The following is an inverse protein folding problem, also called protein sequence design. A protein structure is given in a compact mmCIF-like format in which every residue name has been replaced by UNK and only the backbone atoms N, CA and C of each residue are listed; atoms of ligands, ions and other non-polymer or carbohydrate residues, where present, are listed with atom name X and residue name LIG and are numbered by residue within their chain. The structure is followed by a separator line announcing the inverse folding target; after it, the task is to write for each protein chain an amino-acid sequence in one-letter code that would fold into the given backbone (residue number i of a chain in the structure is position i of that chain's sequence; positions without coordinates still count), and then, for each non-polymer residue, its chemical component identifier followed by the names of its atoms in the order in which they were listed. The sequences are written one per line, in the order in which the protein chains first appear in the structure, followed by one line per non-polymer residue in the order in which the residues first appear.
data_IF_409450517668
#
_entry.id   IF_409450517668
#
_cell.length_a   1.000
_cell.length_b   1.000
_cell.length_c   1.000
_cell.angle_alpha   90.00
_cell.angle_beta   90.00
_cell.angle_gamma   90.00
#
_symmetry.space_group_name_H-M   'P 1'
#
loop_
_entity.id
_entity.type
_entity.pdbx_description
1 polymer ?
#
# COMPACT_ATOMS: atom_id res chain seq x y z
N UNK A 1 17.21 14.78 7.00
CA UNK A 1 15.99 14.74 7.94
C UNK A 1 17.04 14.28 9.56
N UNK A 2 16.29 14.74 10.04
CA UNK A 2 17.17 14.15 12.01
C UNK A 2 16.71 12.49 11.69
N UNK A 3 17.09 12.03 12.41
CA UNK A 3 16.83 10.42 12.64
C UNK A 3 15.89 10.27 13.99
N UNK A 4 15.58 11.56 14.83
CA UNK A 4 14.44 11.37 15.62
C UNK A 4 13.37 11.61 14.74
N UNK A 5 13.09 12.33 13.80
CA UNK A 5 12.14 11.91 12.72
C UNK A 5 11.76 11.23 12.12
N UNK A 6 12.30 10.31 11.70
CA UNK A 6 12.55 9.13 10.91
C UNK A 6 11.75 8.22 11.84
N UNK A 7 12.85 7.63 13.22
CA UNK A 7 12.06 7.16 14.22
C UNK A 7 10.62 7.53 14.75
N UNK A 8 10.49 8.99 14.74
CA UNK A 8 8.41 8.96 15.39
C UNK A 8 8.04 8.70 13.86
N UNK A 9 8.24 8.56 12.94
CA UNK A 9 7.62 8.36 11.76
C UNK A 9 7.44 6.53 11.36
N UNK A 10 8.45 6.10 12.09
CA UNK A 10 7.74 4.57 12.43
C UNK A 10 7.27 4.07 13.28
N UNK A 11 7.32 4.70 14.50
CA UNK A 11 6.45 5.02 15.71
C UNK A 11 5.01 5.19 14.96
N UNK A 12 4.64 6.20 14.18
CA UNK A 12 2.94 6.80 13.90
C UNK A 12 2.85 5.62 13.47
N UNK A 13 3.04 4.59 12.17
CA UNK A 13 3.15 3.97 11.11
C UNK A 13 2.70 2.58 12.14
N UNK A 14 3.79 2.34 12.87
CA UNK A 14 3.77 0.72 13.59
C UNK A 14 2.52 1.21 14.07
N UNK A 15 2.09 2.14 14.95
CA UNK A 15 0.96 2.54 15.93
C UNK A 15 -0.48 2.32 14.99
N UNK A 16 -0.64 3.11 13.64
CA UNK A 16 -1.55 2.82 13.00
C UNK A 16 -1.50 1.42 12.06
N UNK A 17 -0.87 0.56 11.93
CA UNK A 17 -1.45 -0.70 11.70
C UNK A 17 -1.18 -1.78 12.71
N UNK A 18 -0.94 -1.45 13.95
CA UNK A 18 -1.42 -1.97 15.27
C UNK A 18 -2.93 -2.92 15.74
N UNK A 19 -2.65 -4.02 15.25
CA UNK A 19 -4.41 -4.79 15.38
C UNK A 19 -4.41 -4.76 17.13
N UNK A 20 -6.09 -4.73 17.30
CA UNK A 20 -6.22 -4.59 18.75
C UNK A 20 -5.38 -6.26 19.35
N UNK A 21 -5.15 -6.72 18.90
CA UNK A 21 -4.58 -7.96 19.43
C UNK A 21 -3.32 -7.71 20.06
N UNK A 22 -2.36 -6.30 19.44
CA UNK A 22 -1.18 -5.97 19.75
C UNK A 22 -0.47 -5.48 20.71
N UNK A 23 0.21 -5.10 21.33
CA UNK A 23 0.76 -4.18 22.01
C UNK A 23 2.41 -4.32 21.57
N UNK A 24 3.19 -2.68 21.44
CA UNK A 24 4.47 -2.54 21.92
C UNK A 24 4.14 -1.63 22.73
N UNK A 25 5.50 -1.53 23.74
CA UNK A 25 6.25 -0.61 24.72
C UNK A 25 7.65 -0.78 24.29
N UNK A 26 8.24 0.93 24.41
CA UNK A 26 9.20 1.27 24.66
C UNK A 26 9.88 1.35 26.26
N UNK A 27 11.19 1.04 25.93
CA UNK A 27 12.26 0.51 27.20
C UNK A 27 13.24 2.27 27.27
N UNK A 28 13.14 2.17 28.70
CA UNK A 28 14.33 3.50 28.83
C UNK A 28 15.68 3.47 27.96
N UNK A 29 16.04 2.21 27.87
CA UNK A 29 17.10 1.69 27.19
C UNK A 29 17.03 2.20 25.32
N UNK A 30 15.74 2.62 24.66
CA UNK A 30 15.32 2.87 23.30
C UNK A 30 14.50 1.36 22.57
N UNK A 31 15.03 0.88 22.90
CA UNK A 31 14.26 -0.83 22.81
C UNK A 31 12.80 -1.13 23.03
N UNK A 32 12.24 -1.68 21.80
CA UNK A 32 10.89 -1.43 22.00
C UNK A 32 10.61 -3.58 22.31
N UNK A 33 9.38 -3.67 22.86
CA UNK A 33 9.39 -4.59 23.24
C UNK A 33 7.82 -4.81 22.20
N UNK A 34 7.65 -5.62 21.69
CA UNK A 34 5.89 -6.19 20.84
C UNK A 34 6.01 -7.38 21.41
N UNK A 35 4.52 -7.53 21.91
CA UNK A 35 3.26 -8.52 22.41
C UNK A 35 2.31 -8.78 21.55
N UNK A 36 1.79 -9.45 21.28
CA UNK A 36 0.87 -10.61 20.86
C UNK A 36 0.21 -11.44 21.49
N UNK A 37 -1.30 -11.43 21.51
CA UNK A 37 -2.25 -11.35 22.54
C UNK A 37 -3.16 -12.78 21.58
N UNK A 38 -3.69 -13.58 22.66
CA UNK A 38 -4.73 -14.49 21.72
C UNK A 38 -6.14 -13.49 21.63
N UNK A 39 -7.30 -13.91 21.03
CA UNK A 39 -8.58 -13.62 21.02
C UNK A 39 -9.26 -13.98 22.06
N UNK A 40 -8.78 -15.38 22.70
CA UNK A 40 -9.64 -15.50 23.96
C UNK A 40 -8.83 -14.71 25.30
N UNK A 41 -8.10 -14.59 25.60
CA UNK A 41 -7.02 -13.81 26.50
C UNK A 41 -7.66 -11.97 26.35
N UNK A 42 -8.97 -11.75 26.25
CA UNK A 42 -9.89 -10.76 26.63
C UNK A 42 -8.90 -9.67 28.04
N UNK A 43 -7.78 -9.98 28.53
CA UNK A 43 -7.56 -9.54 29.79
C UNK A 43 -6.13 -8.69 29.76
N UNK A 44 -5.44 -9.49 28.09
CA UNK A 44 -4.22 -9.37 27.80
C UNK A 44 -3.29 -9.80 28.86
N UNK A 45 -3.35 -10.67 29.64
CA UNK A 45 -2.77 -10.56 30.86
C UNK A 45 -1.19 -11.87 30.57
N UNK A 46 -1.36 -12.55 29.04
CA UNK A 46 -0.17 -13.40 29.37
C UNK A 46 0.09 -13.30 27.52
N UNK A 47 1.04 -12.63 26.99
CA UNK A 47 1.38 -12.55 25.79
C UNK A 47 1.74 -13.91 25.34
N UNK A 48 1.06 -14.25 24.27
CA UNK A 48 1.30 -15.70 23.28
C UNK A 48 2.74 -15.17 22.65
N UNK A 49 3.28 -14.20 22.61
CA UNK A 49 4.66 -14.11 21.71
C UNK A 49 5.04 -12.42 22.64
N UNK A 50 6.06 -12.55 23.09
CA UNK A 50 6.94 -11.27 23.02
C UNK A 50 8.45 -11.37 22.22
N UNK A 51 8.68 -10.07 21.79
CA UNK A 51 9.66 -9.74 20.91
C UNK A 51 10.51 -8.36 21.41
N UNK A 52 11.88 -8.80 21.38
CA UNK A 52 12.17 -7.24 21.44
C UNK A 52 13.03 -6.80 20.27
N UNK A 53 12.71 -5.42 19.88
CA UNK A 53 13.45 -5.11 18.42
C UNK A 53 14.52 -3.53 19.12
N UNK A 54 15.00 -2.99 18.60
CA UNK A 54 16.16 -2.01 18.38
C UNK A 54 15.59 -0.63 18.63
N UNK A 55 14.70 -0.45 17.31
CA UNK A 55 13.79 0.30 16.61
C UNK A 55 12.89 0.26 16.81
N UNK A 56 12.01 1.45 16.13
CA UNK A 56 11.00 1.31 15.58
C UNK A 56 10.74 0.84 14.44
N UNK A 57 11.54 1.43 13.95
CA UNK A 57 12.39 1.11 12.30
C UNK A 57 12.42 -0.81 12.11
N UNK A 58 12.93 -1.00 12.72
CA UNK A 58 13.20 -2.95 12.95
C UNK A 58 12.06 -3.22 13.25
N UNK A 59 10.77 -3.13 14.13
CA UNK A 59 9.66 -3.50 14.30
C UNK A 59 8.72 -3.42 13.25
N UNK A 60 8.76 -2.16 12.44
CA UNK A 60 8.02 -2.25 11.09
C UNK A 60 8.41 -2.47 10.30
N UNK A 61 9.69 -2.74 10.03
CA UNK A 61 10.38 -3.94 8.66
C UNK A 61 10.13 -4.98 9.05
N UNK A 62 10.30 -5.51 10.22
CA UNK A 62 10.19 -7.35 11.12
C UNK A 62 8.51 -7.46 11.11
N UNK A 63 7.39 -6.39 11.27
CA UNK A 63 5.94 -7.30 11.63
C UNK A 63 5.42 -5.99 10.56
N UNK A 64 5.26 -4.94 10.54
CA UNK A 64 4.59 -3.89 9.53
C UNK A 64 4.02 -3.93 8.47
N UNK A 65 5.43 -4.09 7.78
CA UNK A 65 5.47 -3.77 6.61
C UNK A 65 4.83 -3.85 5.34
N UNK A 66 5.10 -5.54 5.40
CA UNK A 66 3.96 -5.82 4.07
C UNK A 66 2.16 -5.35 4.99
N UNK A 67 1.78 -5.56 5.81
CA UNK A 67 0.63 -5.13 6.17
C UNK A 67 0.48 -3.84 6.06
N UNK A 68 0.95 -2.55 5.73
CA UNK A 68 1.26 -0.99 5.49
C UNK A 68 1.28 -1.27 3.68
N UNK A 69 1.98 -2.31 2.92
CA UNK A 69 2.12 -2.16 1.31
C UNK A 69 0.93 -2.64 1.42
N UNK A 70 0.05 -3.35 2.25
CA UNK A 70 -1.39 -3.70 1.67
C UNK A 70 -2.63 -3.11 2.16
N UNK A 71 -2.38 -1.91 2.87
CA UNK A 71 -3.08 -0.60 3.28
C UNK A 71 -2.71 0.38 2.15
N UNK A 72 -1.59 0.92 2.07
CA UNK A 72 -1.39 1.53 0.53
C UNK A 72 -2.46 0.77 -0.54
N UNK A 73 -2.36 -0.55 -1.02
CA UNK A 73 -3.39 -0.37 -1.67
C UNK A 73 -4.64 -0.59 -1.48
N UNK A 74 -5.20 -0.30 -0.65
CA UNK A 74 -6.44 -0.26 0.36
C UNK A 74 -7.06 0.92 -0.07
N UNK A 75 -6.58 1.73 0.90
CA UNK A 75 -6.41 3.19 1.21
C UNK A 75 -6.30 4.54 0.03
N UNK A 76 -7.13 5.19 -0.23
CA UNK A 76 -6.85 7.11 -0.85
C UNK A 76 -5.89 7.32 0.34
N UNK A 77 -5.06 8.12 -0.76
CA UNK A 77 -3.98 8.78 -0.45
C UNK A 77 -4.15 10.12 0.43
N UNK A 78 -5.64 10.37 0.36
CA UNK A 78 -5.87 10.99 1.21
C UNK A 78 -6.33 10.93 2.63
N UNK A 79 -6.84 9.76 2.89
CA UNK A 79 -7.03 8.91 3.90
C UNK A 79 -5.91 8.82 4.76
N UNK A 80 -4.78 8.18 4.38
CA UNK A 80 -3.28 7.48 4.62
C UNK A 80 -3.05 9.11 5.28
N UNK A 81 -2.34 10.72 4.72
CA UNK A 81 -1.82 11.59 4.85
C UNK A 81 -3.13 12.39 5.80
N UNK A 82 -4.29 11.95 6.06
CA UNK A 82 -5.01 12.10 7.12
C UNK A 82 -4.31 11.70 8.66
N UNK A 83 -4.30 10.21 8.75
CA UNK A 83 -4.61 9.06 9.32
C UNK A 83 -2.91 9.38 10.37
N UNK A 84 -2.42 9.33 9.22
CA UNK A 84 -0.91 8.82 9.84
C UNK A 84 0.27 10.94 9.98
N UNK A 85 -0.55 11.71 9.10
CA UNK A 85 -0.47 13.15 8.91
C UNK A 85 0.72 13.14 7.58
N UNK A 86 0.82 14.37 7.41
CA UNK A 86 1.61 14.48 5.89
C UNK A 86 3.40 14.76 6.02
N UNK A 87 3.87 14.70 7.27
CA UNK A 87 5.20 14.73 7.51
C UNK A 87 5.64 13.09 7.29
N UNK A 88 4.65 12.38 8.27
CA UNK A 88 5.01 10.85 8.17
C UNK A 88 5.09 10.17 6.90
N UNK A 89 4.43 10.21 5.88
CA UNK A 89 4.32 8.97 4.32
C UNK A 89 5.37 9.64 3.50
N UNK A 90 5.12 11.09 3.97
CA UNK A 90 6.62 11.71 2.87
C UNK A 90 8.05 10.91 3.16
N UNK A 91 8.20 11.33 5.29
CA UNK A 91 9.37 10.55 5.31
C UNK A 91 9.55 9.22 5.48
N UNK A 92 8.67 7.75 5.39
CA UNK A 92 8.48 7.00 4.96
C UNK A 92 8.70 6.04 3.57
N UNK A 93 8.68 7.25 2.80
CA UNK A 93 8.78 7.19 1.13
C UNK A 93 10.43 7.62 0.87
N UNK A 94 10.96 8.54 1.75
CA UNK A 94 12.14 9.01 1.44
C UNK A 94 13.32 7.98 1.90
N UNK A 95 13.04 7.22 3.09
CA UNK A 95 13.50 5.82 3.63
C UNK A 95 13.51 4.57 3.17
N UNK A 96 12.55 4.34 2.61
CA UNK A 96 12.07 3.13 1.83
C UNK A 96 11.81 3.07 0.51
N UNK A 97 12.61 2.96 -0.47
CA UNK A 97 12.44 2.71 -1.62
C UNK A 97 11.34 2.31 -2.54
N UNK A 98 11.21 0.40 -1.30
CA UNK A 98 10.05 0.08 -1.76
C UNK A 98 8.56 0.51 -1.67
N UNK A 99 8.35 0.89 -0.64
CA UNK A 99 7.13 1.66 -0.12
C UNK A 99 7.13 2.97 -1.38
N UNK A 100 7.94 3.45 -2.17
CA UNK A 100 7.57 4.25 -2.30
C UNK A 100 7.58 3.89 -3.95
N UNK A 101 8.24 2.93 -4.85
CA UNK A 101 7.78 2.46 -5.82
C UNK A 101 6.82 2.06 -5.89
N UNK A 102 6.32 1.39 -4.94
CA UNK A 102 4.55 0.65 -4.62
C UNK A 102 3.58 1.92 -4.92
N UNK A 103 4.04 2.91 -3.82
CA UNK A 103 2.99 3.55 -3.82
C UNK A 103 2.98 4.82 -5.65
N UNK A 104 4.24 4.54 -6.14
CA UNK A 104 4.36 5.34 -7.68
C UNK A 104 3.72 4.59 -8.55
N UNK A 105 3.76 3.05 -8.10
CA UNK A 105 2.77 2.37 -9.16
C UNK A 105 1.74 2.06 -8.93
N UNK A 106 1.03 2.18 -7.86
CA UNK A 106 -0.99 2.28 -7.55
C UNK A 106 -1.28 3.52 -8.05
N UNK A 107 -0.56 4.56 -7.95
CA UNK A 107 -0.92 6.04 -8.28
C UNK A 107 -0.84 5.85 -10.15
N UNK A 108 0.34 5.29 -10.62
CA UNK A 108 0.48 5.95 -11.84
C UNK A 108 -1.12 5.30 -12.42
N UNK A 109 -1.90 6.43 -13.20
CA UNK A 109 -2.78 6.29 -14.24
C UNK A 109 -2.87 5.14 -14.98
N UNK A 110 -3.05 4.06 -15.40
CA UNK A 110 -3.39 3.01 -16.72
C UNK A 110 -3.28 3.72 -17.55
N UNK A 111 -2.63 3.31 -18.58
CA UNK A 111 -2.21 3.50 -19.95
C UNK A 111 -1.60 2.35 -20.57
N UNK A 112 -2.94 1.67 -21.25
CA UNK A 112 -2.94 0.59 -21.37
C UNK A 112 -2.22 0.07 -22.96
N UNK A 113 -2.45 1.54 -23.82
CA UNK A 113 -1.49 0.93 -25.24
C UNK A 113 0.15 1.81 -24.90
N UNK A 114 0.18 2.53 -23.75
CA UNK A 114 1.41 3.22 -23.62
C UNK A 114 2.25 4.62 -24.60
N UNK A 115 0.79 4.70 -24.87
CA UNK A 115 0.62 6.14 -25.57
C UNK A 115 1.01 7.60 -25.19
N UNK A 116 1.07 7.15 -23.41
CA UNK A 116 1.38 8.41 -22.90
C UNK A 116 0.17 9.43 -22.01
N UNK A 117 -0.85 8.92 -23.05
CA UNK A 117 -2.53 9.37 -22.66
C UNK A 117 -2.93 8.65 -21.36
N UNK A 118 -2.91 8.67 -20.24
CA UNK A 118 -3.99 8.09 -19.41
C UNK A 118 -5.35 6.93 -20.16
N UNK A 119 -5.23 5.85 -19.45
CA UNK A 119 -6.67 5.38 -20.44
C UNK A 119 -8.11 6.22 -19.65
N UNK A 120 -8.12 7.13 -18.85
CA UNK A 120 -9.32 7.46 -17.98
C UNK A 120 -9.61 8.88 -19.35
N UNK A 121 -8.98 9.58 -19.93
CA UNK A 121 -8.64 10.36 -21.11
C UNK A 121 -8.13 10.09 -22.65
N UNK A 122 -8.31 8.40 -23.02
CA UNK A 122 -7.73 7.80 -24.23
C UNK A 122 -8.68 7.38 -24.16
N UNK A 123 -9.19 7.35 -25.75
CA UNK A 123 -10.70 6.93 -26.50
C UNK A 123 -10.02 6.02 -27.25
N UNK A 124 -8.95 6.08 -27.48
CA UNK A 124 -8.00 4.55 -28.07
C UNK A 124 -6.77 3.43 -27.10
N UNK A 125 -7.65 3.19 -26.00
CA UNK A 125 -6.48 2.73 -24.55
C UNK A 125 -6.22 0.82 -25.43
N UNK A 126 -6.30 0.85 -26.37
CA UNK A 126 -5.74 -0.01 -27.05
C UNK A 126 -5.01 0.06 -28.85
N UNK A 127 -4.81 1.15 -28.69
CA UNK A 127 -4.25 1.48 -30.40
C UNK A 127 -5.04 0.23 -31.56
N UNK A 128 -5.88 0.48 -31.32
CA UNK A 128 -6.74 -0.47 -32.27
C UNK A 128 -7.85 0.43 -32.59
N UNK A 129 -8.28 1.54 -32.37
CA UNK A 129 -9.20 2.50 -33.38
C UNK A 129 -8.41 2.90 -34.89
N UNK A 130 -9.41 2.54 -35.59
CA UNK A 130 -9.33 2.57 -37.22
C UNK A 130 -9.12 4.32 -37.45
N UNK A 131 -8.12 4.45 -37.42
CA UNK A 131 -7.92 6.02 -37.79
C UNK A 131 -7.87 6.02 -39.04
N UNK A 132 -8.33 5.61 -40.05
CA UNK A 132 -8.88 6.00 -41.12
C UNK A 132 -10.14 5.41 -41.76
N UNK A 133 -10.74 5.76 -43.26
CA UNK A 133 -11.55 4.91 -43.60
C UNK A 133 -11.00 3.57 -44.61
N UNK A 134 -10.27 3.73 -44.86
CA UNK A 134 -9.51 2.86 -45.58
C UNK A 134 -9.15 1.44 -44.48
N UNK A 135 -8.73 1.47 -43.22
CA UNK A 135 -8.98 0.58 -42.16
C UNK A 135 -9.79 -0.40 -41.59
N UNK A 136 -10.87 0.16 -42.45
CA UNK A 136 -12.33 -0.93 -42.25
C UNK A 136 -12.07 -1.99 -42.84
N UNK A 137 -11.20 -2.07 -43.91
CA UNK A 137 -11.44 -3.47 -44.37
C UNK A 137 -9.97 -4.44 -43.89
N UNK A 138 -9.07 -4.40 -42.90
CA UNK A 138 -8.58 -4.71 -41.89
C UNK A 138 -9.15 -5.55 -40.88
N UNK A 139 -9.91 -4.56 -40.09
CA UNK A 139 -11.01 -5.48 -39.30
C UNK A 139 -11.72 -6.46 -39.91
N UNK A 140 -11.51 -7.20 -40.30
CA UNK A 140 -13.02 -8.42 -40.11
C UNK A 140 -13.28 -8.68 -38.84
N UNK A 141 -14.75 -8.53 -38.91
CA UNK A 141 -15.05 -8.50 -37.82
C UNK A 141 -15.04 -10.18 -37.29
N UNK A 142 -13.73 -10.00 -36.27
CA UNK A 142 -14.17 -11.14 -35.44
C UNK A 142 -14.62 -10.85 -34.04
N UNK A 143 -16.05 -10.27 -33.92
CA UNK A 143 -16.75 -10.15 -32.71
C UNK A 143 -16.83 -12.04 -32.47
N UNK A 144 -16.20 -12.15 -31.37
CA UNK A 144 -16.02 -13.37 -30.69
C UNK A 144 -17.93 -13.54 -30.02
N UNK A 145 -18.26 -14.09 -30.41
CA UNK A 145 -19.49 -14.38 -29.97
C UNK A 145 -19.22 -15.83 -28.86
N UNK A 146 -19.60 -15.94 -27.87
CA UNK A 146 -20.85 -15.87 -26.85
C UNK A 146 -20.98 -15.50 -25.75
N UNK A 147 -21.74 -14.63 -25.49
CA UNK A 147 -22.53 -14.78 -24.39
C UNK A 147 -24.15 -15.28 -24.51
N UNK A 148 -24.37 -16.31 -24.30
CA UNK A 148 -25.68 -16.54 -24.27
C UNK A 148 -26.07 -17.47 -23.28
N UNK A 149 -27.22 -16.31 -22.44
CA UNK A 149 -27.79 -16.83 -21.66
C UNK A 149 -29.29 -16.66 -22.14
N UNK A 150 -29.43 -18.08 -21.58
CA UNK A 150 -30.94 -19.01 -21.81
C UNK A 150 -31.70 -18.42 -20.91
N UNK A 151 -33.19 -18.28 -21.42
CA UNK A 151 -34.39 -18.06 -21.01
C UNK A 151 -35.24 -18.57 -21.34
#
# INVERSE_FOLDING_TARGET
MSADIAEASYKTVCAFEKSFLEHFKEKENGHIVFFSFDLEDTDRQFPTQSITYTSYQNLFEEQYKDAFLTSIEALDWKELHHTLGTGTLDTIMTQDATIRMHYEQITKERDLDNDGTPDRIDIDDTNNAVQTIGDRDKVKNATNKETQEDY
#
